data_IF_125913298026
#
_entry.id   IF_125913298026
#
_cell.length_a   1.000
_cell.length_b   1.000
_cell.length_c   1.000
_cell.angle_alpha   90.00
_cell.angle_beta   90.00
_cell.angle_gamma   90.00
#
_symmetry.space_group_name_H-M   'P 1'
#
loop_
_entity.id
_entity.type
_entity.pdbx_description
1 polymer ?
#
# COMPACT_ATOMS: atom_id res chain seq x y z
N UNK A 1 -19.31 8.96 28.81
CA UNK A 1 -18.89 7.37 28.33
C UNK A 1 -17.83 7.94 27.26
N UNK A 2 -17.14 7.15 27.37
CA UNK A 2 -15.74 6.98 26.47
C UNK A 2 -16.31 6.73 24.95
N UNK A 3 -15.84 7.58 23.92
CA UNK A 3 -16.41 7.40 22.45
C UNK A 3 -15.41 6.97 21.97
N UNK A 4 -15.20 6.09 21.34
CA UNK A 4 -14.29 5.01 20.17
C UNK A 4 -14.77 5.18 18.78
N UNK A 5 -13.55 5.22 17.48
CA UNK A 5 -13.83 5.14 16.53
C UNK A 5 -12.67 4.13 16.15
N UNK A 6 -13.06 3.10 15.71
CA UNK A 6 -11.94 1.84 15.38
C UNK A 6 -11.47 1.67 13.54
N UNK A 7 -10.36 1.83 13.58
CA UNK A 7 -9.99 1.52 11.86
C UNK A 7 -9.22 0.24 12.13
N UNK A 8 -9.02 -0.70 10.82
CA UNK A 8 -9.12 -2.07 10.72
C UNK A 8 -8.11 -1.68 9.67
N UNK A 9 -7.18 -3.13 9.45
CA UNK A 9 -6.70 -3.23 7.91
C UNK A 9 -6.18 -4.57 7.75
N UNK A 10 -6.66 -4.86 6.16
CA UNK A 10 -5.95 -6.58 6.14
C UNK A 10 -4.86 -5.74 4.80
N UNK A 11 -4.02 -7.24 4.80
CA UNK A 11 -3.37 -7.03 3.43
C UNK A 11 -3.42 -7.71 2.30
N UNK A 12 -4.44 -8.13 1.87
CA UNK A 12 -4.95 -9.27 0.46
C UNK A 12 -5.99 -8.97 0.54
N UNK A 13 -6.73 -9.07 -0.61
CA UNK A 13 -8.09 -9.15 -1.28
C UNK A 13 -8.79 -10.22 -0.65
N UNK A 14 -7.83 -11.17 -0.42
CA UNK A 14 -8.62 -12.35 -0.61
C UNK A 14 -8.71 -12.96 1.41
N UNK A 15 -7.68 -11.85 1.97
CA UNK A 15 -8.23 -11.62 3.65
C UNK A 15 -9.46 -10.93 3.77
N UNK A 16 -9.55 -9.94 2.60
CA UNK A 16 -10.70 -8.65 3.18
C UNK A 16 -11.83 -9.46 2.71
N UNK A 17 -11.92 -10.59 1.93
CA UNK A 17 -13.30 -11.62 0.76
C UNK A 17 -13.72 -12.87 2.20
N UNK A 18 -12.35 -13.25 2.74
CA UNK A 18 -12.90 -14.08 3.41
C UNK A 18 -13.48 -13.97 5.44
N UNK A 19 -13.28 -12.81 5.20
CA UNK A 19 -13.51 -11.78 6.71
C UNK A 19 -13.24 -12.20 7.85
N UNK A 20 -12.19 -13.32 7.43
CA UNK A 20 -11.28 -13.81 8.88
C UNK A 20 -10.62 -12.97 9.84
N UNK A 21 -9.81 -12.24 8.68
CA UNK A 21 -8.56 -11.38 9.29
C UNK A 21 -8.98 -10.12 9.62
N UNK A 22 -10.41 -9.51 9.35
CA UNK A 22 -11.10 -8.08 9.65
C UNK A 22 -12.48 -8.64 11.19
N UNK A 23 -12.47 -9.89 11.08
CA UNK A 23 -13.58 -10.52 11.93
C UNK A 23 -12.69 -10.35 13.51
N UNK A 24 -11.77 -10.96 13.67
CA UNK A 24 -10.68 -11.22 14.31
C UNK A 24 -10.56 -9.72 15.29
N UNK A 25 -10.23 -8.83 13.99
CA UNK A 25 -9.62 -7.32 14.89
C UNK A 25 -11.07 -7.26 15.48
N UNK A 26 -12.53 -7.37 14.93
CA UNK A 26 -13.48 -6.85 15.76
C UNK A 26 -13.80 -7.70 16.77
N UNK A 27 -13.16 -8.58 16.91
CA UNK A 27 -13.70 -9.23 18.40
C UNK A 27 -12.64 -8.55 19.31
N UNK A 28 -11.41 -8.07 19.24
CA UNK A 28 -10.46 -7.83 20.05
C UNK A 28 -11.43 -6.49 20.53
N UNK A 29 -11.36 -5.56 19.47
CA UNK A 29 -12.03 -4.28 19.19
C UNK A 29 -13.07 -3.78 20.15
N UNK A 30 -14.06 -4.97 20.33
CA UNK A 30 -15.79 -4.92 20.49
C UNK A 30 -15.10 -5.40 22.13
N UNK A 31 -14.73 -6.26 22.30
CA UNK A 31 -13.75 -6.80 23.74
C UNK A 31 -12.93 -5.60 24.88
N UNK A 32 -12.29 -4.55 24.09
CA UNK A 32 -11.91 -3.51 24.38
C UNK A 32 -12.75 -2.61 24.74
N UNK A 33 -13.47 -2.59 23.56
CA UNK A 33 -14.49 -1.29 24.28
C UNK A 33 -15.38 -1.80 25.06
N UNK A 34 -15.88 -2.78 25.53
CA UNK A 34 -16.43 -3.01 26.48
C UNK A 34 -15.91 -3.13 27.87
N UNK A 35 -15.08 -3.69 27.99
CA UNK A 35 -14.15 -3.41 28.86
C UNK A 35 -13.72 -2.22 29.54
N UNK A 36 -13.95 -1.16 28.85
CA UNK A 36 -13.17 0.36 28.83
C UNK A 36 -14.69 1.33 29.15
N UNK A 37 -16.01 0.34 29.31
CA UNK A 37 -17.77 0.56 29.36
C UNK A 37 -17.66 2.20 28.49
N UNK A 38 -16.55 1.79 27.10
CA UNK A 38 -17.25 2.92 26.02
C UNK A 38 -18.14 2.32 25.06
N UNK A 39 -18.46 3.33 24.26
CA UNK A 39 -19.10 2.98 23.00
C UNK A 39 -18.23 3.17 21.86
N UNK A 40 -18.68 2.37 20.31
CA UNK A 40 -18.22 2.72 19.69
C UNK A 40 -18.84 2.99 18.18
N UNK A 41 -18.24 4.45 18.06
CA UNK A 41 -19.56 5.25 17.76
C UNK A 41 -19.45 5.00 16.09
N UNK A 42 -18.28 5.14 15.40
CA UNK A 42 -17.46 4.19 13.90
C UNK A 42 -17.21 3.02 13.82
N UNK A 43 -16.67 2.80 12.73
CA UNK A 43 -16.06 1.41 12.18
C UNK A 43 -15.50 1.69 10.78
N UNK A 44 -14.23 2.21 10.83
CA UNK A 44 -13.41 2.12 9.76
C UNK A 44 -12.48 0.90 9.13
N UNK A 45 -12.80 0.66 7.89
CA UNK A 45 -11.62 -0.87 7.42
C UNK A 45 -11.27 -0.52 5.91
N UNK A 46 -10.27 -0.60 5.26
CA UNK A 46 -9.28 -1.22 4.49
C UNK A 46 -8.67 -2.18 4.05
N UNK A 47 -8.36 -2.56 2.70
CA UNK A 47 -7.75 -3.84 2.17
C UNK A 47 -6.40 -2.47 1.52
N UNK A 48 -5.10 -3.02 2.11
CA UNK A 48 -4.70 -2.15 1.93
C UNK A 48 -2.56 -2.67 2.06
N UNK A 49 -1.82 -3.04 1.04
CA UNK A 49 -0.87 -4.11 0.83
C UNK A 49 0.34 -2.86 0.95
N UNK A 50 0.23 -2.08 0.93
CA UNK A 50 1.56 -0.41 1.07
C UNK A 50 2.13 -0.84 2.60
N UNK A 51 2.97 -0.61 2.35
CA UNK A 51 3.72 -0.04 3.81
C UNK A 51 3.70 1.39 4.58
N UNK A 52 3.13 2.44 3.58
CA UNK A 52 3.09 3.38 3.93
C UNK A 52 1.93 3.83 4.35
N UNK A 53 1.61 4.43 5.71
CA UNK A 53 0.02 4.65 6.24
C UNK A 53 -0.36 5.97 5.15
N UNK A 54 0.43 6.74 4.63
CA UNK A 54 -0.16 7.74 3.69
C UNK A 54 -1.11 7.73 2.59
N UNK A 55 -1.04 5.85 2.65
CA UNK A 55 -1.90 5.64 1.21
C UNK A 55 -3.42 5.05 2.09
N UNK A 56 -3.52 4.89 3.70
CA UNK A 56 -4.92 4.53 3.90
C UNK A 56 -5.40 5.49 4.20
N UNK A 57 -6.73 6.02 3.24
CA UNK A 57 -7.81 6.81 3.17
C UNK A 57 -8.89 6.57 4.10
N UNK A 58 -9.06 5.32 4.44
CA UNK A 58 -9.91 4.86 5.55
C UNK A 58 -9.77 5.84 6.65
N UNK A 59 -8.11 5.10 7.13
CA UNK A 59 -7.29 6.00 8.18
C UNK A 59 -7.57 7.32 8.58
N UNK A 60 -7.55 8.00 7.64
CA UNK A 60 -7.34 9.32 7.92
C UNK A 60 -8.86 9.77 7.95
N UNK A 61 -9.76 9.59 7.65
CA UNK A 61 -11.52 9.67 7.98
C UNK A 61 -11.78 9.11 9.07
N UNK A 62 -11.05 8.12 9.73
CA UNK A 62 -11.24 8.10 11.18
C UNK A 62 -10.63 8.73 12.23
N UNK A 63 -8.99 9.33 11.92
CA UNK A 63 -8.37 9.89 12.33
C UNK A 63 -9.78 11.71 12.37
N UNK A 64 -9.99 12.10 11.44
CA UNK A 64 -10.82 13.28 11.11
C UNK A 64 -12.09 13.37 12.33
N UNK A 65 -12.18 12.42 11.60
CA UNK A 65 -14.12 11.69 12.95
C UNK A 65 -13.84 11.92 14.05
N UNK A 66 -12.51 11.50 14.74
CA UNK A 66 -11.94 11.46 16.08
C UNK A 66 -11.41 13.06 16.35
N UNK A 67 -11.34 13.57 16.14
CA UNK A 67 -11.04 15.03 15.93
C UNK A 67 -12.36 15.49 16.23
N UNK A 68 -13.10 15.25 15.83
CA UNK A 68 -14.60 15.91 15.49
C UNK A 68 -15.56 15.91 16.75
N UNK A 69 -15.31 14.63 16.98
CA UNK A 69 -16.36 14.06 17.88
C UNK A 69 -15.50 13.65 19.34
N UNK A 70 -14.59 14.18 19.25
CA UNK A 70 -13.45 14.10 20.53
C UNK A 70 -13.60 12.62 21.05
N UNK A 71 -13.44 11.79 19.90
CA UNK A 71 -13.70 10.27 20.16
C UNK A 71 -11.75 9.63 20.52
N UNK A 72 -11.67 8.97 20.89
CA UNK A 72 -10.23 7.92 20.47
C UNK A 72 -10.26 7.08 19.64
N UNK A 73 -9.45 7.32 18.99
CA UNK A 73 -8.91 6.21 17.88
C UNK A 73 -8.65 4.75 18.22
N UNK A 74 -9.22 3.67 17.94
CA UNK A 74 -8.98 2.31 18.44
C UNK A 74 -8.23 1.35 17.49
N UNK A 75 -7.42 0.68 17.75
CA UNK A 75 -6.69 -0.30 16.73
C UNK A 75 -6.36 -1.77 17.25
N UNK A 76 -7.01 -2.57 16.93
CA UNK A 76 -7.03 -3.89 17.66
C UNK A 76 -5.25 -4.17 17.62
N UNK A 77 -4.43 -4.16 16.47
CA UNK A 77 -3.09 -4.90 16.85
C UNK A 77 -1.93 -3.57 16.68
N UNK A 78 -0.82 -3.71 16.94
CA UNK A 78 0.33 -2.58 16.62
C UNK A 78 0.67 -2.74 15.41
N UNK A 79 0.85 -4.56 15.27
CA UNK A 79 1.06 -4.53 13.82
C UNK A 79 0.76 -4.38 12.45
N UNK A 80 -0.32 -4.17 12.87
CA UNK A 80 -1.31 -3.12 11.74
C UNK A 80 -0.39 -1.81 11.31
N UNK A 81 0.07 -1.35 12.27
CA UNK A 81 1.24 -0.02 11.64
C UNK A 81 2.54 -0.50 11.47
N UNK A 82 2.91 -0.94 9.72
CA UNK A 82 4.12 -1.68 9.55
C UNK A 82 5.33 -0.35 9.38
N UNK A 83 4.84 1.07 9.79
CA UNK A 83 6.05 1.80 9.84
C UNK A 83 6.04 2.50 10.85
N UNK A 84 6.96 2.02 11.83
CA UNK A 84 7.07 2.72 13.13
C UNK A 84 7.11 4.33 13.02
N UNK A 85 7.83 4.74 12.11
CA UNK A 85 7.83 6.39 12.23
C UNK A 85 6.97 7.11 11.48
N UNK A 86 6.02 6.47 10.89
CA UNK A 86 4.17 6.92 10.26
C UNK A 86 3.35 6.77 11.60
N UNK A 87 3.49 5.28 12.70
CA UNK A 87 2.73 5.25 13.86
C UNK A 87 3.26 6.44 14.51
N UNK A 88 4.13 6.40 14.68
CA UNK A 88 4.31 7.82 15.91
C UNK A 88 3.83 9.08 15.69
N UNK A 89 4.14 8.85 14.09
CA UNK A 89 4.14 10.77 13.82
C UNK A 89 1.91 10.77 14.11
N UNK A 90 1.24 9.51 13.60
CA UNK A 90 0.10 9.70 13.89
C UNK A 90 -0.36 9.63 15.21
N UNK A 91 0.08 9.23 16.24
CA UNK A 91 0.41 8.85 17.37
C UNK A 91 0.45 10.58 17.81
N UNK A 92 1.26 11.67 17.55
CA UNK A 92 1.77 12.87 17.94
C UNK A 92 0.73 13.69 17.01
N UNK A 93 0.06 13.08 16.20
CA UNK A 93 -1.20 14.23 15.08
C UNK A 93 -2.45 13.88 15.87
N UNK A 94 -2.62 12.44 16.70
CA UNK A 94 -3.86 12.32 17.35
C UNK A 94 -3.19 12.92 19.29
N UNK A 95 -2.23 13.65 19.49
CA UNK A 95 -2.05 14.22 20.66
C UNK A 95 -2.49 13.03 21.56
N UNK A 96 -2.00 11.25 21.67
CA UNK A 96 -1.87 10.52 21.82
C UNK A 96 -3.71 9.91 22.07
N UNK A 97 -4.35 10.55 21.44
CA UNK A 97 -5.52 10.02 21.93
C UNK A 97 -5.90 8.50 20.28
N UNK A 98 -5.12 7.51 20.81
CA UNK A 98 -4.94 6.34 19.85
C UNK A 98 -4.65 5.47 20.53
N UNK A 99 -5.87 4.55 20.73
CA UNK A 99 -4.98 3.21 22.04
C UNK A 99 -4.74 1.85 20.98
N UNK A 100 -3.92 1.15 21.32
CA UNK A 100 -3.81 -0.32 20.53
C UNK A 100 -4.60 -1.55 21.50
N UNK A 101 -5.44 -1.91 21.31
CA UNK A 101 -5.94 -3.04 22.02
C UNK A 101 -4.96 -4.42 22.26
N UNK A 102 -4.49 -4.39 21.72
CA UNK A 102 -2.88 -4.88 22.16
C UNK A 102 -2.20 -4.98 23.30
N UNK A 103 -1.80 -3.24 23.04
CA UNK A 103 -0.76 -2.67 24.29
C UNK A 103 -1.91 -0.99 25.17
N UNK A 104 -2.67 -1.48 25.32
CA UNK A 104 -4.00 -0.37 25.72
C UNK A 104 -3.14 0.35 27.03
N UNK A 105 -3.71 1.90 26.87
CA UNK A 105 -2.72 3.13 27.77
C UNK A 105 -1.12 3.22 27.61
N UNK A 106 -0.53 2.91 26.80
CA UNK A 106 0.59 2.95 26.63
C UNK A 106 1.10 4.35 26.19
N UNK A 107 2.45 5.13 26.98
CA UNK A 107 2.87 6.28 26.46
C UNK A 107 3.49 6.33 25.44
N UNK A 108 3.80 6.98 25.01
CA UNK A 108 4.40 7.70 23.29
C UNK A 108 6.23 6.80 23.31
N UNK A 109 6.54 6.97 24.81
CA UNK A 109 7.65 6.44 25.26
C UNK A 109 7.54 4.71 25.07
N UNK A 110 6.53 4.26 26.06
CA UNK A 110 6.58 2.59 25.67
C UNK A 110 6.25 2.66 24.15
N UNK A 111 5.14 2.87 23.63
CA UNK A 111 5.10 2.88 22.52
C UNK A 111 6.26 2.47 21.36
N UNK A 112 7.09 3.27 21.54
CA UNK A 112 8.66 3.56 20.74
C UNK A 112 9.14 2.90 21.22
N UNK A 113 9.89 1.97 22.30
CA UNK A 113 10.49 0.96 22.75
C UNK A 113 9.91 -0.41 21.93
N UNK A 114 8.60 -0.53 22.39
CA UNK A 114 7.99 -1.50 21.32
C UNK A 114 7.92 -1.88 19.97
N UNK A 115 8.05 -0.80 19.48
CA UNK A 115 7.85 -0.58 17.84
C UNK A 115 9.43 -0.96 17.48
N UNK A 116 10.47 -0.19 18.22
CA UNK A 116 12.07 -0.42 17.81
C UNK A 116 12.50 -2.06 18.71
N UNK A 117 11.82 -2.74 19.05
CA UNK A 117 11.92 -3.95 19.63
C UNK A 117 11.23 -4.96 18.30
N UNK A 118 10.06 -4.50 17.90
CA UNK A 118 8.96 -5.27 16.95
C UNK A 118 10.43 -5.17 15.47
N UNK A 119 10.99 -4.29 15.15
CA UNK A 119 11.76 -3.75 14.04
C UNK A 119 13.06 -4.79 13.97
N UNK A 120 13.86 -4.38 15.37
CA UNK A 120 14.68 -5.37 15.58
C UNK A 120 14.35 -7.12 15.66
N UNK A 121 13.18 -7.40 15.92
CA UNK A 121 13.11 -8.85 15.99
C UNK A 121 12.86 -9.35 14.15
N UNK A 122 12.00 -8.14 13.74
CA UNK A 122 11.94 -8.25 11.82
C UNK A 122 13.63 -8.51 11.33
N UNK A 123 14.05 -7.57 11.35
CA UNK A 123 15.75 -7.99 11.21
C UNK A 123 16.44 -8.98 11.40
N UNK A 124 16.35 -9.60 12.54
CA UNK A 124 17.14 -10.94 12.89
C UNK A 124 16.79 -12.03 12.28
N UNK A 125 14.96 -12.19 12.34
CA UNK A 125 14.41 -13.25 11.19
C UNK A 125 14.88 -12.84 10.10
N UNK A 126 14.87 -11.65 9.29
CA UNK A 126 15.45 -11.63 7.90
C UNK A 126 16.55 -12.03 7.67
N UNK A 127 17.75 -11.80 8.92
CA UNK A 127 19.13 -12.18 8.77
C UNK A 127 19.31 -13.49 8.96
N UNK A 128 18.32 -14.67 9.71
CA UNK A 128 18.35 -15.36 9.80
C UNK A 128 17.56 -16.92 8.49
N UNK A 129 16.86 -15.95 8.09
CA UNK A 129 16.13 -16.57 6.51
C UNK A 129 17.17 -16.79 5.38
N UNK A 130 17.85 -15.53 5.57
CA UNK A 130 18.95 -14.92 4.64
C UNK A 130 20.00 -16.26 4.91
N UNK A 131 20.39 -16.42 5.91
CA UNK A 131 21.59 -17.37 6.51
C UNK A 131 20.84 -18.93 6.04
N UNK A 132 19.89 -19.11 6.29
CA UNK A 132 19.31 -19.97 6.23
C UNK A 132 19.24 -20.50 4.60
N UNK A 133 18.82 -19.73 3.53
CA UNK A 133 18.59 -19.78 2.20
C UNK A 133 19.91 -19.86 1.30
N UNK A 134 21.05 -19.25 2.39
CA UNK A 134 22.32 -19.20 1.34
C UNK A 134 22.66 -20.75 2.09
N UNK A 135 23.00 -21.18 2.83
CA UNK A 135 23.35 -22.55 3.51
C UNK A 135 22.85 -23.64 2.54
N UNK A 136 21.26 -23.64 2.49
CA UNK A 136 21.01 -24.51 1.72
C UNK A 136 21.37 -24.38 0.58
N UNK A 137 21.39 -23.18 -0.52
CA UNK A 137 22.32 -22.85 -1.99
C UNK A 137 23.27 -23.28 -2.08
N UNK A 138 23.85 -23.13 -0.86
CA UNK A 138 25.28 -24.00 -1.40
C UNK A 138 25.30 -25.47 -0.97
N UNK A 139 24.25 -26.16 -0.50
CA UNK A 139 24.05 -27.88 -0.42
C UNK A 139 23.49 -27.90 -1.95
N UNK A 140 23.33 -27.05 -2.89
CA UNK A 140 23.03 -27.04 -4.10
C UNK A 140 21.34 -27.26 -4.53
N UNK A 141 20.32 -27.13 -2.99
CA UNK A 141 19.25 -26.85 -3.20
C UNK A 141 18.86 -25.44 -4.22
N UNK A 142 17.86 -25.74 -5.52
CA UNK A 142 17.39 -24.94 -5.64
C UNK A 142 16.70 -23.83 -4.80
N UNK A 143 16.28 -22.59 -4.87
CA UNK A 143 15.80 -22.12 -3.75
C UNK A 143 14.62 -21.38 -5.12
N UNK A 144 13.17 -20.98 -4.59
CA UNK A 144 12.57 -20.03 -5.26
C UNK A 144 11.11 -21.10 -5.50
N UNK A 145 10.52 -21.21 -6.26
CA UNK A 145 9.32 -22.09 -6.66
C UNK A 145 9.09 -23.72 -6.60
N UNK A 146 8.74 -23.98 -5.63
CA UNK A 146 8.69 -25.83 -5.40
C UNK A 146 8.72 -26.68 -6.57
N UNK A 147 9.35 -27.71 -6.67
CA UNK A 147 9.40 -28.39 -7.65
C UNK A 147 8.19 -28.85 -8.61
N UNK A 148 8.62 -28.28 -10.32
CA UNK A 148 7.61 -29.10 -10.75
C UNK A 148 6.18 -27.58 -11.02
N UNK A 149 6.21 -27.02 -10.36
CA UNK A 149 5.22 -25.75 -10.80
C UNK A 149 5.32 -25.03 -12.41
N UNK A 150 4.83 -25.04 -13.19
CA UNK A 150 4.39 -24.62 -14.04
C UNK A 150 4.32 -23.09 -13.94
N UNK A 151 4.93 -22.13 -13.88
CA UNK A 151 4.46 -20.94 -13.80
C UNK A 151 4.22 -20.32 -14.88
N UNK A 152 4.31 -20.74 -16.16
CA UNK A 152 4.34 -19.74 -17.61
C UNK A 152 2.40 -19.18 -17.42
N UNK A 153 1.78 -20.06 -17.30
CA UNK A 153 0.45 -19.49 -17.43
C UNK A 153 -0.26 -18.21 -16.21
N UNK A 154 0.57 -17.92 -15.10
CA UNK A 154 0.31 -17.64 -14.26
C UNK A 154 1.37 -16.03 -14.50
N UNK A 155 2.46 -16.50 -15.00
CA UNK A 155 3.09 -15.21 -15.89
C UNK A 155 2.95 -14.38 -16.82
N UNK A 156 1.58 -15.65 -17.87
CA UNK A 156 0.95 -15.35 -18.75
C UNK A 156 -0.19 -14.42 -18.85
N UNK A 157 -0.63 -14.49 -17.47
CA UNK A 157 -2.42 -14.23 -17.28
C UNK A 157 -1.49 -12.92 -16.36
N UNK A 158 -0.65 -12.53 -15.37
CA UNK A 158 0.40 -11.83 -14.42
C UNK A 158 0.33 -10.40 -16.13
N UNK A 159 1.39 -10.82 -17.11
CA UNK A 159 1.16 -10.29 -18.63
C UNK A 159 0.11 -9.63 -18.82
N UNK A 160 -0.85 -10.06 -19.32
CA UNK A 160 -2.02 -9.81 -19.67
C UNK A 160 -2.51 -8.61 -18.90
N UNK A 161 -2.80 -9.32 -17.35
CA UNK A 161 -2.86 -8.41 -16.63
C UNK A 161 -2.36 -6.91 -16.29
N UNK A 162 -1.34 -6.78 -16.34
CA UNK A 162 -0.45 -5.61 -16.67
C UNK A 162 -0.61 -4.84 -17.96
N UNK A 163 -0.97 -5.23 -19.28
CA UNK A 163 -1.43 -4.85 -20.31
C UNK A 163 -2.50 -4.37 -20.75
N UNK A 164 -3.76 -4.91 -20.33
CA UNK A 164 -5.12 -4.52 -20.06
C UNK A 164 -5.24 -3.32 -18.95
N UNK A 165 -4.26 -3.43 -17.75
CA UNK A 165 -4.23 -1.94 -17.02
C UNK A 165 -3.74 -1.05 -17.86
N UNK A 166 -2.71 -1.12 -18.28
CA UNK A 166 -1.82 -0.26 -19.21
C UNK A 166 -2.75 0.14 -19.91
N UNK A 167 -3.22 -0.60 -21.21
CA UNK A 167 -4.31 -0.05 -21.99
C UNK A 167 -5.45 0.59 -21.70
N UNK A 168 -5.98 0.86 -20.26
CA UNK A 168 -7.45 1.03 -20.21
C UNK A 168 -6.61 2.23 -19.14
N UNK A 169 -5.66 2.94 -18.81
CA UNK A 169 -5.21 3.99 -18.11
C UNK A 169 -5.66 5.02 -19.14
N UNK A 170 -6.13 5.86 -18.76
CA UNK A 170 -6.70 7.23 -19.03
C UNK A 170 -5.56 7.92 -19.58
N UNK A 171 -4.72 8.14 -18.89
CA UNK A 171 -3.11 8.85 -19.36
C UNK A 171 -2.63 8.16 -20.77
N UNK A 172 -2.52 6.80 -21.02
CA UNK A 172 -1.70 6.42 -21.83
C UNK A 172 -2.79 5.97 -23.04
N UNK A 173 -4.31 6.40 -22.81
CA UNK A 173 -5.62 6.61 -23.79
C UNK A 173 -4.96 7.86 -24.37
N UNK A 174 -4.45 8.75 -23.86
CA UNK A 174 -4.53 10.78 -24.12
C UNK A 174 -3.11 9.94 -24.79
N UNK A 175 -1.77 9.63 -24.32
CA UNK A 175 -0.88 9.59 -24.92
C UNK A 175 -0.81 8.81 -26.24
N UNK A 176 -1.16 7.81 -26.48
CA UNK A 176 -1.28 7.35 -27.80
C UNK A 176 -2.10 7.68 -28.84
N UNK A 177 -3.28 8.71 -28.21
CA UNK A 177 -3.74 9.89 -28.96
C UNK A 177 -3.40 10.87 -29.55
N UNK A 178 -2.27 10.90 -29.13
CA UNK A 178 -1.00 12.23 -29.62
C UNK A 178 0.14 11.73 -30.35
N UNK A 179 1.07 10.61 -29.89
CA UNK A 179 1.54 9.68 -30.76
C UNK A 179 1.59 8.51 -31.26
N UNK A 180 0.54 7.98 -31.71
CA UNK A 180 -0.08 6.69 -32.31
C UNK A 180 -0.38 6.63 -33.67
N UNK A 181 -1.31 7.96 -33.49
CA UNK A 181 -1.84 7.96 -34.98
C UNK A 181 -0.93 8.26 -36.49
N UNK A 182 0.12 8.56 -35.97
CA UNK A 182 1.40 9.10 -37.45
C UNK A 182 2.28 8.16 -38.19
N UNK A 183 2.03 6.75 -36.81
CA UNK A 183 3.50 5.77 -37.53
C UNK A 183 5.06 6.25 -36.19
N UNK A 184 6.11 6.34 -37.15
CA UNK A 184 6.83 6.26 -36.10
C UNK A 184 7.48 7.98 -35.51
N UNK A 185 6.91 8.59 -34.79
CA UNK A 185 7.34 10.09 -34.74
C UNK A 185 8.88 10.36 -35.10
N UNK A 186 8.94 11.34 -35.71
CA UNK A 186 10.52 12.04 -35.97
C UNK A 186 10.55 12.88 -35.14
N UNK A 187 11.96 13.26 -34.94
CA UNK A 187 12.30 13.86 -33.41
C UNK A 187 11.46 15.68 -33.67
N UNK A 188 11.08 16.63 -34.55
CA UNK A 188 10.12 17.46 -34.71
C UNK A 188 8.41 17.08 -33.97
N UNK A 189 8.52 16.34 -34.59
CA UNK A 189 7.10 15.45 -34.16
C UNK A 189 6.62 15.53 -32.70
N UNK A 190 7.72 14.92 -32.20
CA UNK A 190 8.12 14.47 -30.59
C UNK A 190 8.16 15.61 -29.96
N UNK A 191 9.36 17.28 -30.63
CA UNK A 191 8.67 18.37 -29.33
C UNK A 191 7.58 18.65 -29.27
N UNK A 192 7.07 18.84 -30.81
CA UNK A 192 5.85 19.61 -30.84
C UNK A 192 4.86 18.78 -30.24
N UNK A 193 4.66 17.29 -29.93
CA UNK A 193 3.72 16.45 -29.05
C UNK A 193 4.22 16.90 -27.78
N UNK A 194 5.62 16.64 -27.34
CA UNK A 194 5.78 17.24 -25.91
C UNK A 194 5.26 18.35 -25.52
N UNK A 195 5.27 19.53 -25.80
CA UNK A 195 4.67 20.68 -25.79
C UNK A 195 3.14 20.57 -25.99
N UNK A 196 2.51 19.65 -26.58
CA UNK A 196 1.05 20.01 -26.57
C UNK A 196 0.65 18.92 -25.10
N UNK A 197 1.52 17.71 -24.71
CA UNK A 197 0.83 16.66 -23.94
C UNK A 197 1.15 17.44 -22.53
N UNK A 198 2.33 18.43 -22.09
CA UNK A 198 2.14 19.11 -21.14
C UNK A 198 1.50 20.24 -20.89
N UNK A 199 0.91 20.97 -21.94
CA UNK A 199 0.06 21.91 -22.18
C UNK A 199 -1.54 21.64 -21.27
N UNK A 200 -1.64 20.31 -21.61
CA UNK A 200 -2.98 19.91 -21.46
C UNK A 200 -2.47 18.91 -20.33
N UNK A 201 -1.44 19.22 -19.46
CA UNK A 201 -1.47 18.58 -17.85
C UNK A 201 -1.04 17.13 -17.87
N UNK A 202 -0.92 16.76 -18.82
CA UNK A 202 -0.68 15.45 -18.67
C UNK A 202 0.48 14.57 -18.46
N UNK A 203 0.92 13.57 -17.43
CA UNK A 203 2.27 13.40 -16.75
C UNK A 203 2.63 12.15 -17.24
N UNK A 204 3.99 11.77 -16.82
CA UNK A 204 4.85 10.67 -17.16
C UNK A 204 4.44 9.91 -16.41
N UNK A 205 4.42 8.61 -16.14
CA UNK A 205 4.05 7.40 -15.33
C UNK A 205 5.13 7.32 -13.58
N UNK A 206 5.99 8.86 -13.63
CA UNK A 206 6.54 9.32 -12.97
C UNK A 206 6.12 10.39 -11.99
N UNK A 207 4.81 11.20 -12.92
CA UNK A 207 4.57 11.92 -12.10
C UNK A 207 4.85 13.36 -12.97
N UNK A 208 6.21 13.47 -13.44
CA UNK A 208 7.09 14.31 -14.03
C UNK A 208 6.67 14.98 -15.93
N UNK A 209 6.91 16.21 -16.05
CA UNK A 209 6.63 16.48 -17.43
C UNK A 209 7.61 15.93 -18.70
N UNK A 210 6.53 15.79 -19.98
CA UNK A 210 7.55 15.03 -20.79
C UNK A 210 8.46 15.70 -21.22
N UNK A 211 9.59 14.95 -21.69
CA UNK A 211 10.69 15.73 -22.47
C UNK A 211 10.29 14.87 -23.76
N UNK A 212 11.22 14.97 -24.67
CA UNK A 212 10.98 14.53 -26.29
C UNK A 212 11.38 12.64 -25.74
N UNK A 213 12.67 12.87 -25.55
CA UNK A 213 12.86 11.20 -24.95
C UNK A 213 12.15 10.71 -24.03
N UNK A 214 11.40 10.93 -22.88
CA UNK A 214 10.74 10.52 -22.06
C UNK A 214 8.98 10.08 -23.15
N UNK A 215 8.61 10.77 -24.04
CA UNK A 215 8.05 10.55 -24.54
C UNK A 215 7.88 9.44 -26.16
N UNK A 216 9.71 9.56 -26.33
CA UNK A 216 10.42 8.69 -27.28
C UNK A 216 9.91 6.95 -26.47
N UNK A 217 10.57 7.29 -25.39
CA UNK A 217 10.03 6.02 -24.83
C UNK A 217 8.92 5.42 -23.95
N UNK A 218 8.03 6.52 -24.09
CA UNK A 218 6.13 5.77 -23.84
C UNK A 218 5.87 5.54 -24.82
N UNK A 219 6.16 6.46 -25.91
CA UNK A 219 5.86 5.56 -27.78
C UNK A 219 5.64 4.43 -27.87
N UNK A 220 7.34 3.95 -28.07
CA UNK A 220 7.78 2.53 -28.15
C UNK A 220 7.02 1.28 -26.47
N UNK A 221 6.71 1.79 -25.56
CA UNK A 221 5.86 1.05 -24.95
C UNK A 221 4.76 1.04 -24.93
N UNK A 222 4.23 1.44 -25.45
CA UNK A 222 2.87 2.08 -25.81
C UNK A 222 2.51 1.29 -27.20
N UNK A 223 3.22 1.11 -27.72
CA UNK A 223 3.10 0.37 -29.47
C UNK A 223 3.04 -1.00 -28.91
N UNK A 224 3.94 -1.34 -28.17
CA UNK A 224 3.35 -3.32 -27.61
C UNK A 224 2.32 -3.41 -27.22
N UNK A 225 1.65 -1.91 -26.61
CA UNK A 225 -0.17 -2.27 -25.85
C UNK A 225 -0.85 -2.20 -26.56
N UNK A 226 -0.74 -1.53 -28.07
CA UNK A 226 -2.03 -1.12 -28.52
C UNK A 226 -1.65 -1.85 -29.87
N UNK A 227 -0.87 -2.21 -30.59
CA UNK A 227 -0.46 -2.47 -31.60
C UNK A 227 -0.09 -4.33 -31.25
#
# INVERSE_FOLDING_TARGET
MKKFISWRRVSTLKQGASGLGLAAQTEIIEHFVKAEKGELIADYHEVYTGKELSGCTELRKAMEQCKKEGATLIIAKTDRFRNTIEALQIYDEMEGNIYFCDLPHTDKFTLTLFFALAEREALIVSIRTKAALAAKKAQGYKLGNGKGIDLSKANEASAQARRDKAKNDPNNKIIWGVVGLNGTPTSDDLQRMTIQLNQMGVKSASGMEFTPERLRSAYYNLKRIYK
#
